data_IF_094233030199
#
_entry.id   IF_094233030199
#
_cell.length_a   1.000
_cell.length_b   1.000
_cell.length_c   1.000
_cell.angle_alpha   90.00
_cell.angle_beta   90.00
_cell.angle_gamma   90.00
#
_symmetry.space_group_name_H-M   'P 1'
#
loop_
_entity.id
_entity.type
_entity.pdbx_description
1 polymer ?
#
# COMPACT_ATOMS: atom_id res chain seq x y z
N UNK A 1 18.17 -6.51 10.28
CA UNK A 1 18.14 -5.43 9.76
C UNK A 1 17.53 -3.97 10.50
N UNK A 2 18.14 -3.05 10.88
CA UNK A 2 17.50 -2.06 11.72
C UNK A 2 16.02 -1.35 11.07
N UNK A 3 14.82 -1.73 11.86
CA UNK A 3 13.82 -1.30 11.75
C UNK A 3 13.59 0.31 11.71
N UNK A 4 13.33 1.21 10.86
CA UNK A 4 12.88 2.53 10.31
C UNK A 4 11.52 2.63 10.73
N UNK A 5 11.66 3.95 11.81
CA UNK A 5 10.54 4.68 12.33
C UNK A 5 9.50 5.18 11.03
N UNK A 6 8.49 4.54 10.96
CA UNK A 6 7.89 4.88 9.18
C UNK A 6 7.99 6.45 9.13
N UNK A 7 7.92 7.05 10.23
CA UNK A 7 7.56 8.96 9.95
C UNK A 7 9.09 9.16 10.09
N UNK A 8 9.94 8.76 9.96
CA UNK A 8 11.01 9.17 9.79
C UNK A 8 11.62 9.16 7.94
N UNK A 9 10.74 8.38 7.87
CA UNK A 9 10.32 8.09 5.95
C UNK A 9 9.55 8.72 5.11
N UNK A 10 8.71 9.14 6.29
CA UNK A 10 6.96 9.85 5.33
C UNK A 10 6.60 10.63 5.97
N UNK A 11 6.75 11.87 5.72
CA UNK A 11 5.99 13.26 5.50
C UNK A 11 4.55 13.06 6.15
N UNK A 12 3.92 13.36 6.74
CA UNK A 12 2.39 13.66 6.47
C UNK A 12 2.03 14.76 6.85
N UNK A 13 1.23 14.94 6.20
CA UNK A 13 0.75 16.89 6.49
C UNK A 13 -0.94 17.09 5.96
N UNK A 14 -1.80 18.36 6.43
CA UNK A 14 -3.02 18.08 6.12
C UNK A 14 -3.18 19.12 4.35
N UNK A 15 -3.54 19.00 3.90
CA UNK A 15 -3.61 19.29 2.06
C UNK A 15 -4.20 20.79 2.73
N UNK A 16 -3.84 21.78 1.55
CA UNK A 16 -4.78 23.24 1.45
C UNK A 16 -5.78 22.93 0.47
N UNK A 17 -5.51 22.13 -0.25
CA UNK A 17 -6.96 22.04 -1.74
C UNK A 17 -8.12 21.39 -1.26
N UNK A 18 -7.85 20.27 -0.56
CA UNK A 18 -9.07 19.34 -0.46
C UNK A 18 -9.36 19.06 0.92
N UNK A 19 -10.60 19.06 1.09
CA UNK A 19 -11.49 18.84 2.13
C UNK A 19 -11.50 17.39 2.90
N UNK A 20 -11.93 17.38 4.04
CA UNK A 20 -11.92 15.66 4.59
C UNK A 20 -13.03 14.97 3.66
N UNK A 21 -12.66 13.67 3.53
CA UNK A 21 -11.65 12.77 3.98
C UNK A 21 -9.90 12.64 3.32
N UNK A 22 -10.21 13.27 1.73
CA UNK A 22 -8.90 13.67 1.35
C UNK A 22 -7.97 14.35 1.72
N UNK A 23 -7.80 14.98 2.80
CA UNK A 23 -7.35 16.38 3.00
C UNK A 23 -6.07 15.82 3.91
N UNK A 24 -5.49 14.96 3.38
CA UNK A 24 -3.58 14.17 3.46
C UNK A 24 -2.76 14.05 2.33
N UNK A 25 -1.91 14.55 2.73
CA UNK A 25 -0.51 14.70 1.72
C UNK A 25 0.37 13.78 2.05
N UNK A 26 0.80 12.97 1.28
CA UNK A 26 2.00 12.13 2.53
C UNK A 26 3.28 12.40 1.10
N UNK A 27 4.23 12.63 2.02
CA UNK A 27 5.58 12.81 1.19
C UNK A 27 6.83 11.77 1.60
N UNK A 28 7.75 11.45 0.74
CA UNK A 28 9.11 10.51 1.00
C UNK A 28 9.90 11.51 1.86
N UNK A 29 10.23 11.49 2.79
CA UNK A 29 11.59 12.30 3.06
C UNK A 29 12.76 11.84 3.13
N UNK A 30 12.81 10.09 2.44
CA UNK A 30 14.30 9.91 2.54
C UNK A 30 14.66 9.75 1.78
N UNK A 31 16.01 9.59 0.87
CA UNK A 31 16.94 8.98 0.24
C UNK A 31 17.60 7.77 0.92
N UNK A 32 17.23 6.27 0.60
CA UNK A 32 17.65 5.16 0.71
C UNK A 32 18.22 4.20 -0.71
N UNK A 33 19.14 3.89 -0.54
CA UNK A 33 19.66 3.33 -1.91
C UNK A 33 18.79 1.87 -1.60
N UNK A 34 18.76 1.54 -0.51
CA UNK A 34 17.98 0.21 -0.33
C UNK A 34 16.75 0.12 -0.78
N UNK A 35 15.68 1.53 -1.48
CA UNK A 35 14.59 1.23 -1.45
C UNK A 35 15.01 1.42 -2.86
N UNK A 36 15.80 1.01 -3.65
CA UNK A 36 15.56 0.83 -5.11
C UNK A 36 16.29 -0.43 -5.59
N UNK A 37 15.53 -0.84 -6.70
CA UNK A 37 15.68 -2.03 -7.13
C UNK A 37 14.52 -2.87 -7.13
N UNK A 38 14.28 -3.90 -8.37
CA UNK A 38 13.42 -4.90 -7.94
C UNK A 38 13.19 -5.82 -7.09
N UNK A 39 12.10 -5.77 -6.54
CA UNK A 39 11.86 -6.76 -5.54
C UNK A 39 10.74 -7.32 -5.06
N UNK A 40 9.92 -7.18 -3.91
CA UNK A 40 8.35 -7.67 -3.44
C UNK A 40 8.38 -6.83 -1.91
N UNK A 41 7.04 -6.24 -1.91
CA UNK A 41 7.19 -6.18 -0.71
C UNK A 41 5.61 -6.01 0.35
N UNK A 42 5.28 -6.80 1.38
CA UNK A 42 4.14 -6.79 2.18
C UNK A 42 4.16 -5.43 2.99
N UNK A 43 2.45 -5.41 3.36
CA UNK A 43 1.97 -4.24 3.86
C UNK A 43 1.26 -5.08 5.13
N UNK A 44 1.58 -4.35 6.20
CA UNK A 44 0.48 -4.96 7.24
C UNK A 44 -0.51 -3.72 8.10
N UNK A 45 -1.40 -4.42 8.29
CA UNK A 45 -2.06 -3.58 9.11
C UNK A 45 -2.98 -4.19 10.47
N UNK A 46 -2.23 -3.34 11.71
CA UNK A 46 -2.62 -4.07 12.96
C UNK A 46 -2.03 -5.23 13.44
N UNK A 47 -0.71 -5.53 12.86
CA UNK A 47 -0.17 -6.92 12.78
C UNK A 47 -0.55 -7.46 11.87
N UNK A 48 -1.63 -7.77 11.02
CA UNK A 48 -2.32 -8.80 9.89
C UNK A 48 -1.66 -8.07 8.52
N UNK A 49 -1.23 -9.07 7.91
CA UNK A 49 -1.13 -8.97 6.64
C UNK A 49 -2.26 -8.82 5.28
N UNK A 50 -1.88 -7.59 4.87
CA UNK A 50 -3.36 -7.23 4.37
C UNK A 50 -3.15 -6.86 2.36
N UNK A 51 -1.71 -6.83 2.52
CA UNK A 51 -1.62 -6.89 0.87
C UNK A 51 0.32 -7.09 0.61
N UNK A 52 0.20 -8.12 -0.79
CA UNK A 52 1.06 -8.46 -1.15
C UNK A 52 1.49 -7.36 -2.53
N UNK A 53 2.71 -6.98 -2.83
CA UNK A 53 2.94 -6.51 -4.31
C UNK A 53 4.75 -6.97 -4.70
N UNK A 54 4.54 -6.49 -5.85
CA UNK A 54 5.45 -6.38 -6.55
C UNK A 54 6.20 -4.86 -6.83
N UNK A 55 7.73 -4.89 -6.75
CA UNK A 55 8.12 -3.82 -7.29
C UNK A 55 9.40 -3.56 -8.35
N UNK A 56 8.71 -3.00 -9.34
CA UNK A 56 9.82 -3.46 -10.31
C UNK A 56 9.76 -1.70 -11.03
N UNK A 57 11.09 -1.36 -10.46
CA UNK A 57 11.43 0.04 -10.72
C UNK A 57 11.80 0.57 -12.51
N UNK A 58 11.10 1.46 -13.04
CA UNK A 58 11.36 2.23 -14.32
C UNK A 58 12.69 2.91 -14.06
N UNK A 59 13.33 3.14 -14.05
CA UNK A 59 14.34 4.49 -14.33
C UNK A 59 15.04 4.22 -12.69
N UNK A 60 15.31 5.08 -12.27
CA UNK A 60 16.18 5.77 -11.26
C UNK A 60 14.88 5.85 -9.38
N UNK A 61 13.92 6.06 -9.38
CA UNK A 61 13.14 5.77 -8.57
C UNK A 61 12.92 4.67 -7.69
N UNK A 62 12.44 5.21 -6.35
CA UNK A 62 12.52 4.07 -5.66
C UNK A 62 10.90 3.56 -4.82
N UNK A 63 10.66 2.76 -4.08
CA UNK A 63 9.66 1.87 -3.87
C UNK A 63 8.71 3.04 -2.77
N UNK A 64 9.39 4.13 -2.14
CA UNK A 64 8.42 4.69 -1.31
C UNK A 64 7.21 5.37 -2.36
N UNK A 65 7.64 6.54 -3.10
CA UNK A 65 7.58 7.31 -4.53
C UNK A 65 6.36 6.18 -5.04
N UNK A 66 6.73 5.49 -5.55
CA UNK A 66 6.63 4.36 -6.93
C UNK A 66 5.01 3.70 -6.14
N UNK A 67 5.15 3.18 -4.90
CA UNK A 67 4.20 2.05 -4.55
C UNK A 67 3.88 2.71 -2.97
N UNK A 68 4.48 2.65 -2.09
CA UNK A 68 4.47 2.34 -0.55
C UNK A 68 3.01 4.24 -0.19
N UNK A 69 3.78 5.22 -0.98
CA UNK A 69 2.53 6.50 -0.53
C UNK A 69 1.20 6.41 -1.00
N UNK A 70 1.25 5.87 -2.50
CA UNK A 70 0.22 5.24 -3.04
C UNK A 70 -0.45 4.47 -2.46
N UNK A 71 -0.01 3.58 -1.75
CA UNK A 71 -0.63 2.48 -1.32
C UNK A 71 -1.61 2.76 0.30
N UNK A 72 -0.36 4.07 0.62
CA UNK A 72 -1.10 4.37 2.08
C UNK A 72 -2.35 5.01 1.58
N UNK A 73 -2.15 5.99 0.30
CA UNK A 73 -3.28 7.12 0.28
C UNK A 73 -4.69 6.21 -0.49
N UNK A 74 -4.68 5.26 -1.12
CA UNK A 74 -5.87 4.60 -1.21
C UNK A 74 -6.39 3.54 -0.27
N UNK A 75 -5.52 3.09 0.50
CA UNK A 75 -5.78 1.73 1.55
C UNK A 75 -6.86 2.75 2.27
N UNK A 76 -6.14 4.02 3.44
CA UNK A 76 -7.19 4.74 3.64
C UNK A 76 -8.19 5.59 3.41
N UNK A 77 -7.88 5.71 2.34
CA UNK A 77 -9.04 6.92 1.70
C UNK A 77 -9.35 8.40 2.46
N UNK A 78 -7.51 8.66 2.85
CA UNK A 78 -7.42 10.02 3.45
C UNK A 78 -6.38 11.01 2.31
N UNK A 79 -5.71 10.03 1.46
CA UNK A 79 -5.06 10.39 0.37
C UNK A 79 -5.64 11.84 -0.40
N UNK A 80 -4.69 13.23 -0.75
CA UNK A 80 -5.08 14.45 -1.37
C UNK A 80 -5.12 13.61 -2.81
N UNK A 81 -4.39 13.24 -3.47
CA UNK A 81 -4.51 12.66 -4.80
C UNK A 81 -5.39 11.20 -4.80
N UNK A 82 -6.32 10.93 -3.94
CA UNK A 82 -7.17 9.38 -4.20
C UNK A 82 -7.56 10.08 -5.67
N UNK A 83 -7.83 8.87 -6.40
CA UNK A 83 -9.38 8.87 -7.33
C UNK A 83 -10.00 7.59 -6.74
N UNK A 84 -11.01 7.39 -8.67
CA UNK A 84 -11.60 6.22 -8.41
C UNK A 84 -11.33 5.55 -9.70
N UNK A 85 -10.18 5.88 -10.42
CA UNK A 85 -10.06 5.52 -11.91
C UNK A 85 -11.21 5.93 -12.80
N UNK A 86 -10.44 5.60 -14.36
CA UNK A 86 -11.28 6.04 -15.22
C UNK A 86 -12.43 4.93 -15.31
N UNK A 87 -13.70 5.75 -15.76
CA UNK A 87 -14.78 4.86 -15.70
C UNK A 87 -15.72 4.37 -14.69
N UNK A 88 -15.14 4.80 -13.55
CA UNK A 88 -15.87 5.18 -12.11
C UNK A 88 -16.71 6.44 -11.79
N UNK A 89 -18.05 5.72 -11.67
CA UNK A 89 -19.23 6.87 -11.10
C UNK A 89 -19.40 6.81 -9.58
N UNK A 90 -20.20 7.89 -9.29
CA UNK A 90 -20.54 7.51 -7.87
C UNK A 90 -21.27 6.34 -7.12
N UNK A 91 -22.08 5.88 -8.47
CA UNK A 91 -23.15 4.64 -7.99
C UNK A 91 -22.08 3.37 -8.13
N UNK A 92 -21.22 3.46 -8.94
CA UNK A 92 -19.99 2.22 -8.71
C UNK A 92 -19.15 2.18 -7.52
N UNK A 93 -18.94 2.90 -6.80
CA UNK A 93 -18.30 3.37 -5.85
C UNK A 93 -19.02 3.35 -4.09
N UNK A 94 -20.05 4.27 -4.32
CA UNK A 94 -20.97 3.81 -3.59
C UNK A 94 -21.36 2.71 -2.88
N UNK A 95 -21.50 1.34 -3.54
CA UNK A 95 -21.61 -0.03 -2.70
C UNK A 95 -20.44 -0.64 -2.15
N UNK A 96 -19.26 -0.27 -2.44
CA UNK A 96 -17.71 -0.26 -1.68
C UNK A 96 -17.58 0.45 -0.21
N UNK A 97 -18.35 1.25 -0.18
CA UNK A 97 -18.13 1.84 1.18
C UNK A 97 -18.95 1.85 2.28
N UNK A 98 -18.41 2.41 3.32
CA UNK A 98 -19.38 2.47 4.62
C UNK A 98 -20.31 3.49 4.74
N UNK A 99 -21.53 3.59 5.67
CA UNK A 99 -22.58 5.00 5.10
C UNK A 99 -21.88 6.14 5.56
N UNK A 100 -21.01 6.24 6.74
CA UNK A 100 -20.64 7.23 6.82
C UNK A 100 -19.66 8.10 5.86
N UNK A 101 -18.87 7.07 4.78
CA UNK A 101 -18.29 7.65 3.77
C UNK A 101 -19.01 7.86 2.40
N UNK A 102 -20.00 6.93 2.28
CA UNK A 102 -20.98 7.98 1.50
C UNK A 102 -21.78 8.76 1.53
N UNK A 103 -22.04 9.20 2.60
CA UNK A 103 -22.56 10.64 3.13
C UNK A 103 -21.71 11.91 3.08
N UNK A 104 -20.73 11.58 2.89
CA UNK A 104 -19.34 12.36 2.92
C UNK A 104 -19.26 12.68 1.01
N UNK A 105 -18.80 11.16 0.36
CA UNK A 105 -19.03 11.46 -0.66
C UNK A 105 -20.21 12.32 -1.21
N UNK A 106 -21.48 11.81 -0.66
CA UNK A 106 -22.42 12.71 -1.47
C UNK A 106 -22.42 13.96 -1.35
N UNK A 107 -21.60 14.61 -0.58
CA UNK A 107 -21.91 15.60 0.04
C UNK A 107 -20.31 16.63 -0.87
N UNK A 108 -19.68 16.05 -1.83
CA UNK A 108 -18.54 16.96 -2.13
C UNK A 108 -18.92 17.39 -3.24
N UNK A 109 -18.38 18.64 -3.59
CA UNK A 109 -18.16 19.69 -4.39
C UNK A 109 -18.60 18.86 -5.97
N UNK A 110 -18.88 19.21 -6.92
CA UNK A 110 -19.20 19.17 -8.66
C UNK A 110 -18.05 18.96 -9.30
N UNK A 111 -16.74 19.68 -8.79
CA UNK A 111 -15.60 19.70 -9.13
C UNK A 111 -14.95 18.62 -8.44
N UNK A 112 -15.06 18.70 -7.05
CA UNK A 112 -14.03 17.54 -6.22
C UNK A 112 -14.63 16.44 -6.43
N UNK A 113 -16.13 15.97 -6.76
CA UNK A 113 -16.58 14.98 -7.47
C UNK A 113 -15.71 14.74 -9.04
N UNK A 114 -15.62 15.20 -10.03
CA UNK A 114 -15.16 15.01 -11.02
C UNK A 114 -13.43 14.54 -10.85
N UNK A 115 -12.97 15.52 -10.05
CA UNK A 115 -11.82 14.95 -9.56
C UNK A 115 -11.17 13.82 -9.37
N UNK A 116 -12.27 13.06 -8.37
CA UNK A 116 -12.48 12.15 -7.49
C UNK A 116 -12.54 10.72 -8.67
N UNK A 117 -13.56 10.75 -9.57
CA UNK A 117 -13.89 10.07 -10.71
C UNK A 117 -13.15 9.85 -11.70
N UNK A 118 -11.78 10.39 -11.92
CA UNK A 118 -10.95 10.74 -13.22
C UNK A 118 -9.87 9.48 -12.76
N UNK A 119 -8.94 9.15 -13.60
CA UNK A 119 -7.46 8.57 -13.34
C UNK A 119 -6.80 9.84 -12.68
N UNK A 120 -6.23 9.48 -11.63
CA UNK A 120 -5.15 10.66 -10.79
C UNK A 120 -4.49 9.95 -10.94
N UNK A 121 -3.85 8.61 -11.12
CA UNK A 121 -2.52 7.84 -11.42
C UNK A 121 -2.31 7.46 -9.52
N UNK A 122 -3.36 7.61 -9.04
CA UNK A 122 -3.49 7.07 -7.32
C UNK A 122 -5.11 6.69 -7.09
N UNK A 123 -5.28 5.96 -7.82
CA UNK A 123 -6.78 4.95 -7.63
C UNK A 123 -7.28 3.95 -6.53
N UNK A 124 -7.81 4.08 -6.02
CA UNK A 124 -8.09 3.13 -5.30
C UNK A 124 -8.98 2.23 -5.63
N UNK A 125 -8.88 0.52 -5.65
CA UNK A 125 -9.46 -0.71 -5.92
C UNK A 125 -10.70 -0.65 -4.82
N UNK A 126 -11.91 -1.44 -5.38
CA UNK A 126 -13.04 -1.87 -4.44
C UNK A 126 -12.72 -2.65 -3.50
N UNK A 127 -11.65 -3.42 -3.35
CA UNK A 127 -10.94 -4.03 -2.05
C UNK A 127 -10.12 -3.06 -1.41
N UNK A 128 -9.48 -1.97 -1.66
CA UNK A 128 -9.39 -1.02 -0.97
C UNK A 128 -10.41 0.00 -0.38
N UNK A 129 -11.29 -0.02 -0.81
CA UNK A 129 -12.56 0.89 -0.17
C UNK A 129 -13.39 0.12 0.44
N UNK A 130 -13.57 -1.42 0.18
CA UNK A 130 -14.21 -2.42 1.32
C UNK A 130 -13.09 -2.48 2.60
N UNK A 131 -11.38 -2.09 2.17
CA UNK A 131 -11.16 -2.25 4.06
C UNK A 131 -11.06 -0.79 4.45
N UNK A 132 -10.75 0.36 3.66
CA UNK A 132 -10.85 1.61 4.06
C UNK A 132 -12.26 1.74 5.13
N UNK A 133 -13.43 1.11 4.47
CA UNK A 133 -14.55 0.64 4.95
C UNK A 133 -14.84 0.14 6.28
N UNK A 134 -14.22 -1.05 6.45
CA UNK A 134 -14.45 -1.80 7.49
C UNK A 134 -12.87 -1.20 8.92
N UNK A 135 -12.42 -0.04 8.25
CA UNK A 135 -11.75 0.56 9.47
C UNK A 135 -11.62 1.71 9.69
N UNK A 136 -13.21 2.03 8.90
CA UNK A 136 -13.25 3.81 9.09
C UNK A 136 -13.61 4.58 10.46
N UNK A 137 -13.99 4.02 11.27
CA UNK A 137 -13.97 4.90 12.83
C UNK A 137 -12.78 4.94 12.68
N UNK A 138 -11.70 4.53 13.00
CA UNK A 138 -9.99 4.83 13.01
C UNK A 138 -9.87 5.83 11.88
N UNK A 139 -9.78 5.20 11.06
CA UNK A 139 -9.00 5.63 9.29
C UNK A 139 -9.91 7.66 9.75
N UNK A 140 -11.22 7.35 10.05
CA UNK A 140 -11.68 8.89 9.68
C UNK A 140 -11.10 9.95 10.70
N UNK A 141 -10.63 9.77 12.10
CA UNK A 141 -9.98 10.55 13.32
C UNK A 141 -8.63 10.57 13.47
N UNK A 142 -8.06 9.55 11.93
CA UNK A 142 -6.47 9.59 12.37
C UNK A 142 -6.25 11.28 11.61
N UNK A 143 -5.49 11.82 12.28
CA UNK A 143 -4.31 13.01 11.99
C UNK A 143 -2.93 12.62 11.27
N UNK A 144 -2.32 13.21 10.31
CA UNK A 144 -0.96 13.20 10.34
C UNK A 144 0.00 13.12 11.34
N UNK A 145 -0.15 13.01 12.66
CA UNK A 145 0.76 12.26 13.65
C UNK A 145 0.10 10.88 14.09
N UNK A 146 -0.68 10.46 13.92
CA UNK A 146 -0.98 8.85 13.62
C UNK A 146 -1.65 8.04 13.15
N UNK A 147 -1.93 8.50 11.72
CA UNK A 147 -2.09 7.96 10.61
C UNK A 147 -1.49 7.01 10.07
N UNK A 148 -0.28 6.84 10.18
CA UNK A 148 0.64 5.41 10.18
C UNK A 148 0.80 4.23 10.84
N UNK A 149 0.28 4.75 12.31
CA UNK A 149 0.90 4.08 13.82
C UNK A 149 0.47 2.39 12.95
N UNK A 150 -0.67 2.29 12.44
CA UNK A 150 -0.91 0.28 13.04
C UNK A 150 -0.62 0.02 11.12
N UNK A 151 0.33 0.92 10.37
CA UNK A 151 1.04 0.10 9.01
C UNK A 151 2.53 -0.84 9.50
N UNK A 152 2.92 -1.75 8.70
CA UNK A 152 4.04 -2.10 8.94
C UNK A 152 4.37 -2.31 7.31
N UNK A 153 5.60 -2.07 6.52
CA UNK A 153 6.37 -1.86 5.41
C UNK A 153 7.33 -3.07 5.10
N UNK A 154 7.18 -3.61 4.92
CA UNK A 154 8.26 -5.11 4.60
C UNK A 154 8.73 -4.71 3.13
N UNK A 155 10.07 -4.94 2.55
CA UNK A 155 10.80 -4.74 1.08
C UNK A 155 11.80 -5.75 1.43
N UNK A 156 11.60 -6.53 0.35
CA UNK A 156 12.40 -7.99 0.23
C UNK A 156 12.89 -7.53 -1.61
N UNK A 157 14.29 -7.21 -1.26
CA UNK A 157 15.17 -6.74 -2.60
C UNK A 157 15.60 -8.15 -2.98
N UNK A 158 15.91 -8.44 -4.42
CA UNK A 158 16.19 -9.79 -5.01
C UNK A 158 17.61 -9.01 -5.76
N UNK A 159 18.58 -9.21 -5.22
CA UNK A 159 20.18 -9.08 -5.34
C UNK A 159 20.76 -9.36 -6.66
N UNK A 160 20.14 -10.83 -6.78
CA UNK A 160 21.00 -11.70 -8.30
C UNK A 160 20.46 -11.41 -9.18
N UNK A 161 19.43 -9.91 -9.83
CA UNK A 161 18.61 -9.86 -11.02
C UNK A 161 19.70 -8.91 -11.78
N UNK A 162 20.28 -10.11 -13.28
CA UNK A 162 20.96 -9.29 -14.29
C UNK A 162 19.97 -8.32 -14.93
N UNK A 163 18.86 -8.38 -15.22
CA UNK A 163 18.26 -7.33 -16.06
C UNK A 163 16.96 -7.15 -15.81
N UNK A 164 16.06 -6.31 -16.44
CA UNK A 164 14.73 -6.02 -16.20
C UNK A 164 13.79 -6.34 -16.46
N UNK A 165 13.74 -8.28 -17.55
CA UNK A 165 13.40 -9.08 -17.83
C UNK A 165 12.85 -10.28 -17.03
N UNK A 166 14.22 -10.31 -16.56
CA UNK A 166 14.52 -10.87 -14.91
C UNK A 166 13.96 -10.79 -13.58
N UNK A 167 13.60 -9.60 -13.83
CA UNK A 167 13.21 -8.62 -12.69
C UNK A 167 11.62 -8.94 -12.51
N UNK A 168 11.29 -8.61 -13.99
CA UNK A 168 9.66 -8.74 -14.44
C UNK A 168 9.55 -10.08 -14.26
N UNK A 169 9.50 -11.42 -14.58
CA UNK A 169 9.26 -12.64 -14.49
C UNK A 169 8.74 -12.94 -13.11
N UNK A 170 10.62 -13.06 -12.16
CA UNK A 170 11.04 -13.37 -10.98
C UNK A 170 9.96 -12.78 -10.38
N UNK A 171 9.89 -11.18 -10.22
CA UNK A 171 8.62 -10.57 -9.10
C UNK A 171 7.41 -10.79 -9.30
N UNK A 172 7.09 -11.35 -10.33
CA UNK A 172 5.50 -11.64 -11.24
C UNK A 172 4.91 -12.80 -10.43
N UNK A 173 6.35 -13.71 -10.62
CA UNK A 173 6.12 -15.33 -10.00
C UNK A 173 5.65 -15.47 -8.67
N UNK A 174 7.25 -14.78 -7.51
CA UNK A 174 6.13 -14.31 -6.22
C UNK A 174 4.97 -14.02 -5.83
N UNK A 175 5.07 -12.90 -6.38
CA UNK A 175 3.73 -11.94 -6.39
C UNK A 175 2.04 -13.11 -6.70
N UNK A 176 2.46 -13.57 -7.82
CA UNK A 176 1.34 -14.77 -8.35
C UNK A 176 1.11 -15.81 -7.19
N UNK A 177 2.37 -16.30 -6.56
CA UNK A 177 2.11 -17.58 -6.25
C UNK A 177 1.82 -17.33 -4.53
N UNK A 178 2.36 -16.02 -4.18
CA UNK A 178 1.92 -15.60 -2.52
C UNK A 178 0.00 -15.21 -2.80
N UNK A 179 -0.16 -14.64 -3.06
CA UNK A 179 -1.84 -13.87 -3.61
C UNK A 179 -2.72 -15.52 -4.04
N UNK A 180 -2.13 -16.23 -4.98
CA UNK A 180 -2.85 -16.97 -4.98
C UNK A 180 -3.09 -18.10 -3.84
N UNK A 181 -2.37 -17.79 -2.78
CA UNK A 181 -1.93 -19.08 -1.81
C UNK A 181 -2.93 -18.25 -0.43
N UNK A 182 -2.61 -16.91 -0.09
CA UNK A 182 -2.94 -16.42 1.02
C UNK A 182 -3.87 -14.99 0.47
N UNK A 183 -4.83 -15.23 1.41
CA UNK A 183 -6.18 -14.59 1.30
C UNK A 183 -5.79 -12.93 1.94
N UNK A 184 -5.52 -12.09 1.01
CA UNK A 184 -5.09 -10.96 1.76
C UNK A 184 -6.21 -9.50 1.40
N UNK A 185 -6.83 -9.12 2.66
CA UNK A 185 -7.76 -8.16 2.37
C UNK A 185 -8.02 -7.57 1.32
N UNK A 186 -6.72 -7.01 0.76
CA UNK A 186 -6.39 -5.50 -0.15
C UNK A 186 -6.35 -6.12 -1.61
N UNK A 187 -5.66 -7.44 -1.87
CA UNK A 187 -5.31 -7.88 -3.16
C UNK A 187 -6.95 -8.60 -3.59
N UNK A 188 -6.42 -8.22 -5.36
CA UNK A 188 -7.82 -8.33 -6.09
C UNK A 188 -7.76 -9.96 -6.52
N UNK A 189 -7.28 -10.66 -5.35
CA UNK A 189 -7.38 -12.11 -5.67
C UNK A 189 -8.08 -13.06 -4.86
N UNK A 190 -8.66 -13.77 -4.58
CA UNK A 190 -9.31 -14.53 -3.76
C UNK A 190 -8.15 -16.02 -3.01
N UNK A 191 -7.37 -15.51 -2.58
CA UNK A 191 -6.57 -16.40 -1.87
C UNK A 191 -7.12 -17.82 -1.36
N UNK A 192 -6.26 -18.86 -1.25
CA UNK A 192 -6.98 -19.65 -0.63
C UNK A 192 -6.79 -20.15 1.06
N UNK A 193 -5.94 -19.85 1.28
CA UNK A 193 -5.33 -19.55 2.83
C UNK A 193 -5.77 -18.37 3.61
N UNK A 194 -5.90 -18.07 4.82
CA UNK A 194 -5.77 -16.89 5.56
C UNK A 194 -4.35 -17.05 6.42
N UNK A 195 -3.43 -16.01 6.32
CA UNK A 195 -2.00 -15.98 6.62
C UNK A 195 -2.60 -15.73 8.54
N UNK A 196 -2.04 -16.57 9.24
CA UNK A 196 -1.26 -16.33 10.88
C UNK A 196 -0.68 -15.65 10.91
N UNK A 197 0.35 -15.08 10.25
CA UNK A 197 1.11 -13.93 10.37
C UNK A 197 1.79 -13.44 9.69
N UNK A 198 2.54 -12.67 9.71
CA UNK A 198 3.49 -12.27 8.80
C UNK A 198 5.04 -13.37 8.43
N UNK A 199 4.98 -13.89 9.22
CA UNK A 199 6.06 -14.98 9.10
C UNK A 199 5.86 -16.10 8.50
N UNK A 200 4.31 -16.22 8.05
CA UNK A 200 4.31 -17.16 7.22
C UNK A 200 4.39 -17.05 5.63
N UNK A 201 4.30 -15.80 5.39
CA UNK A 201 4.18 -15.32 3.96
C UNK A 201 5.57 -14.79 3.56
N UNK A 202 6.85 -14.59 4.54
CA UNK A 202 8.42 -14.39 4.44
C UNK A 202 8.66 -15.80 4.75
N UNK A 203 8.76 -16.97 4.78
CA UNK A 203 9.07 -18.12 5.08
C UNK A 203 8.68 -18.77 3.45
N UNK A 204 7.25 -18.89 3.15
CA UNK A 204 6.70 -19.04 1.71
C UNK A 204 7.63 -18.05 0.79
N UNK A 205 8.07 -16.36 0.78
CA UNK A 205 8.91 -15.68 0.18
C UNK A 205 10.07 -16.36 -0.49
N UNK A 206 10.84 -16.70 1.09
CA UNK A 206 12.14 -17.75 1.07
C UNK A 206 12.60 -18.37 0.67
N UNK A 207 11.22 -19.58 0.66
CA UNK A 207 11.12 -21.14 0.05
C UNK A 207 11.06 -20.74 -1.45
N UNK A 208 10.46 -19.93 -1.89
CA UNK A 208 9.57 -19.34 -3.64
C UNK A 208 11.54 -19.02 -4.18
N UNK A 209 12.16 -18.29 -3.56
CA UNK A 209 13.16 -17.69 -3.52
C UNK A 209 14.71 -18.55 -3.74
N UNK A 210 14.51 -19.88 -3.10
CA UNK A 210 15.50 -20.85 -2.64
C UNK A 210 15.51 -21.67 -3.89
N UNK A 211 13.96 -22.21 -3.96
CA UNK A 211 13.65 -22.90 -5.77
C UNK A 211 14.03 -22.54 -6.84
N UNK A 212 14.48 -20.98 -7.02
CA UNK A 212 15.20 -20.00 -8.43
C UNK A 212 16.47 -19.85 -7.92
N UNK A 213 17.08 -19.83 -7.22
CA UNK A 213 18.52 -20.05 -6.91
C UNK A 213 18.67 -18.17 -6.61
N UNK A 214 18.20 -17.87 -6.21
CA UNK A 214 17.46 -16.17 -5.51
C UNK A 214 17.87 -16.03 -4.52
N UNK A 215 19.44 -14.83 -4.63
CA UNK A 215 19.36 -14.15 -3.47
C UNK A 215 18.70 -13.01 -3.43
N UNK A 216 17.85 -13.12 -2.10
CA UNK A 216 17.02 -12.28 -1.13
C UNK A 216 17.35 -11.45 -0.08
N UNK A 217 17.07 -10.67 0.34
CA UNK A 217 17.37 -9.74 1.42
C UNK A 217 15.83 -9.29 2.07
N UNK A 218 15.52 -9.08 2.99
CA UNK A 218 14.68 -7.63 3.79
C UNK A 218 15.61 -6.77 4.29
N UNK A 219 15.43 -5.72 2.90
CA UNK A 219 16.02 -4.66 2.81
C UNK A 219 15.51 -3.51 3.27
N UNK A 220 14.34 -3.11 3.82
CA UNK A 220 13.33 -2.24 4.35
C UNK A 220 12.47 -2.48 5.23
N UNK A 221 12.64 -2.49 6.78
CA UNK A 221 11.29 -2.19 7.10
C UNK A 221 10.68 -1.26 7.84
N UNK A 222 9.70 -0.38 7.67
CA UNK A 222 8.91 0.87 8.13
C UNK A 222 8.01 0.04 9.21
N UNK A 223 8.31 0.40 10.56
CA UNK A 223 7.37 0.71 11.32
C UNK A 223 6.50 1.95 11.89
N UNK A 224 5.16 2.21 12.06
CA UNK A 224 4.47 3.00 12.84
C UNK A 224 3.97 3.21 14.09
N UNK A 225 4.20 2.30 14.76
CA UNK A 225 4.35 2.06 16.15
C UNK A 225 5.49 2.95 16.83
N UNK A 226 4.95 3.73 17.10
CA UNK A 226 5.52 4.48 18.19
C UNK A 226 6.31 3.45 19.33
N UNK A 227 7.67 3.13 19.17
CA UNK A 227 8.41 2.79 20.48
C UNK A 227 8.39 3.09 21.67
N UNK A 228 7.51 2.91 22.57
CA UNK A 228 7.29 3.43 23.87
C UNK A 228 9.03 3.29 24.74
N UNK A 229 9.62 4.07 24.43
CA UNK A 229 11.01 4.43 24.46
C UNK A 229 11.18 4.93 26.19
#
# INVERSE_FOLDING_TARGET
MPTINIYDAIHVSFSKRWGYPFNLKFKSTIKDDRANGPGVYLISFKDSPVYFGKYQPFRRNNIFDDRWLRHIETITLRGERVGFGPNSTLNKVLPTVCDDLKTILNKLSEDELCYRMRDTGVCSSDYRRAFASQNWIQLSTATPNNILDDFDFRYYKIDSIQNGEQAKKVTTYIENAIIKEFCLSINNTKGRIKPQSIDCIESRVFELTQNHDLEMELELHLNGRKWNV
#
